data_IF_890385049885
#
_entry.id   IF_890385049885
#
_cell.length_a   1.000
_cell.length_b   1.000
_cell.length_c   1.000
_cell.angle_alpha   90.00
_cell.angle_beta   90.00
_cell.angle_gamma   90.00
#
_symmetry.space_group_name_H-M   'P 1'
#
loop_
_entity.id
_entity.type
_entity.pdbx_description
1 polymer ?
#
# COMPACT_ATOMS: atom_id res chain seq x y z
N UNK A 1 -3.08 -10.40 2.94
CA UNK A 1 -3.80 -8.99 4.43
C UNK A 1 -2.09 -8.41 5.12
N UNK A 2 -1.30 -9.72 4.84
CA UNK A 2 0.00 -9.14 6.20
C UNK A 2 0.61 -8.71 4.96
N UNK A 3 1.79 -7.86 5.64
CA UNK A 3 3.00 -8.11 4.45
C UNK A 3 3.92 -8.84 4.20
N UNK A 4 4.80 -9.35 3.33
CA UNK A 4 5.69 -10.63 3.23
C UNK A 4 7.01 -9.84 4.06
N UNK A 5 7.88 -11.58 4.58
CA UNK A 5 8.64 -11.54 4.94
C UNK A 5 9.83 -11.11 4.08
N UNK A 6 11.06 -10.78 4.79
CA UNK A 6 12.12 -10.81 3.81
C UNK A 6 12.53 -10.56 2.23
N UNK A 7 12.07 -8.99 2.06
CA UNK A 7 12.21 -8.40 0.80
C UNK A 7 13.64 -8.26 0.61
N UNK A 8 13.98 -8.22 -0.31
CA UNK A 8 15.23 -8.04 -0.36
C UNK A 8 15.76 -6.94 -1.04
N UNK A 9 15.23 -5.92 -1.18
CA UNK A 9 15.56 -4.49 -1.30
C UNK A 9 15.34 -3.80 0.42
N UNK A 10 14.68 -3.85 0.75
CA UNK A 10 14.25 -3.60 2.58
C UNK A 10 15.64 -3.96 3.56
N UNK A 11 15.70 -5.53 3.19
CA UNK A 11 17.06 -5.70 3.62
C UNK A 11 18.36 -5.14 3.65
N UNK A 12 18.77 -4.81 1.87
CA UNK A 12 19.83 -4.15 2.03
C UNK A 12 19.59 -2.69 2.03
N UNK A 13 18.31 -2.06 2.35
CA UNK A 13 18.37 -0.69 3.14
C UNK A 13 18.46 -0.40 4.28
N UNK A 14 18.94 -2.19 5.06
CA UNK A 14 19.12 -2.11 6.37
C UNK A 14 17.40 -1.67 7.15
N UNK A 15 16.21 -1.69 6.76
CA UNK A 15 14.97 -1.37 7.01
C UNK A 15 14.46 -2.85 7.84
N UNK A 16 15.28 -3.82 7.93
CA UNK A 16 14.55 -5.08 8.76
C UNK A 16 15.28 -5.54 9.34
N UNK A 17 16.08 -4.49 10.29
CA UNK A 17 17.18 -5.22 11.33
C UNK A 17 15.97 -5.40 12.36
N UNK A 18 16.40 -6.24 13.48
CA UNK A 18 16.24 -6.37 14.66
C UNK A 18 14.42 -7.62 14.59
N UNK A 19 14.37 -7.78 12.96
CA UNK A 19 12.73 -8.45 12.59
C UNK A 19 12.99 -9.64 14.02
N UNK A 20 11.58 -10.04 14.46
CA UNK A 20 10.11 -9.48 14.06
C UNK A 20 9.84 -8.57 15.36
N UNK A 21 11.06 -7.96 16.04
CA UNK A 21 10.58 -7.54 17.00
C UNK A 21 10.14 -5.69 17.11
N UNK A 22 8.87 -5.18 17.42
CA UNK A 22 8.06 -4.50 16.99
C UNK A 22 7.22 -4.52 16.10
N UNK A 23 7.03 -5.24 15.12
CA UNK A 23 6.44 -5.64 13.80
C UNK A 23 5.48 -6.38 13.86
N UNK A 24 4.21 -5.89 13.41
CA UNK A 24 2.84 -6.61 13.89
C UNK A 24 2.01 -6.13 12.72
N UNK A 25 0.61 -7.04 12.90
CA UNK A 25 -0.77 -5.83 12.21
C UNK A 25 -2.26 -6.19 13.37
N UNK A 26 -2.67 -5.06 13.11
CA UNK A 26 -4.05 -4.90 13.81
C UNK A 26 -4.79 -4.82 12.43
N UNK A 27 -5.92 -5.17 12.30
CA UNK A 27 -6.80 -5.12 11.95
C UNK A 27 -8.63 -5.47 12.32
N UNK A 28 -9.61 -5.12 12.04
CA UNK A 28 -10.87 -5.39 12.84
C UNK A 28 -11.24 -6.67 12.21
N UNK A 29 -12.29 -7.12 12.57
CA UNK A 29 -13.21 -8.30 12.60
C UNK A 29 -12.85 -8.72 10.96
N UNK A 30 -13.53 -7.95 10.50
CA UNK A 30 -14.06 -8.30 8.78
C UNK A 30 -12.75 -7.97 8.09
N UNK A 31 -11.47 -7.94 8.60
CA UNK A 31 -10.45 -7.37 8.05
C UNK A 31 -10.51 -6.68 6.54
N UNK A 32 -11.49 -5.73 6.81
CA UNK A 32 -11.86 -4.48 5.64
C UNK A 32 -11.12 -3.11 5.87
N UNK A 33 -10.11 -3.26 7.58
CA UNK A 33 -9.55 -2.57 8.03
C UNK A 33 -8.73 -2.66 8.31
N UNK A 34 -7.02 -2.43 8.17
CA UNK A 34 -5.67 -3.16 8.68
C UNK A 34 -4.91 -1.82 9.07
N UNK A 35 -3.74 -1.92 9.62
CA UNK A 35 -2.83 -1.47 10.26
C UNK A 35 -1.94 -2.21 10.37
N UNK A 36 -0.34 -2.05 9.35
CA UNK A 36 0.88 -2.72 9.22
C UNK A 36 2.07 -1.44 10.01
N UNK A 37 2.49 -2.33 11.14
CA UNK A 37 3.66 -1.55 12.08
C UNK A 37 5.11 -2.19 12.11
N UNK A 38 5.25 -1.07 11.57
CA UNK A 38 6.60 -1.38 11.06
C UNK A 38 7.88 -2.05 10.43
N UNK A 39 6.70 -2.13 8.94
CA UNK A 39 7.35 -2.54 7.84
C UNK A 39 8.54 -1.83 7.11
N UNK A 40 7.97 -1.37 5.97
CA UNK A 40 8.98 -0.22 5.43
C UNK A 40 9.01 1.02 5.81
N UNK A 41 7.83 1.30 6.27
CA UNK A 41 6.92 2.71 7.02
C UNK A 41 6.55 2.43 8.23
N UNK A 42 6.56 3.56 8.94
CA UNK A 42 5.91 2.93 10.69
C UNK A 42 4.50 2.53 10.95
N UNK A 43 3.82 3.18 9.69
CA UNK A 43 2.44 2.79 9.88
C UNK A 43 2.05 2.27 8.23
N UNK A 44 1.11 1.63 7.93
CA UNK A 44 0.34 1.42 6.45
C UNK A 44 -1.08 1.01 6.90
N UNK A 45 -1.86 2.52 6.71
CA UNK A 45 -3.20 2.06 6.54
C UNK A 45 -3.50 2.01 6.02
N UNK A 46 -4.74 0.62 5.71
CA UNK A 46 -5.34 -0.27 4.73
C UNK A 46 -6.50 -0.10 4.91
N UNK A 47 -7.31 0.28 3.53
CA UNK A 47 -8.65 -0.23 3.95
C UNK A 47 -9.04 -0.73 2.31
N UNK A 48 -9.91 -2.12 2.29
CA UNK A 48 -10.43 -3.36 1.47
C UNK A 48 -11.48 -3.72 1.82
N UNK A 49 -11.91 -4.43 0.51
CA UNK A 49 -12.89 -5.44 0.42
C UNK A 49 -12.98 -6.01 -0.84
N UNK A 50 -13.84 -6.60 -1.04
CA UNK A 50 -14.37 -7.60 -1.97
C UNK A 50 -15.63 -6.87 -3.12
N UNK A 51 -15.01 -7.05 -4.27
CA UNK A 51 -15.99 -5.81 -5.12
C UNK A 51 -15.34 -4.71 -5.42
N UNK A 52 -16.25 -3.79 -5.94
CA UNK A 52 -15.59 -2.82 -6.66
C UNK A 52 -15.97 -1.20 -5.79
N UNK A 53 -16.59 -1.33 -4.85
CA UNK A 53 -17.02 0.06 -4.52
C UNK A 53 -15.94 0.99 -3.69
N UNK A 54 -15.38 1.65 -4.93
CA UNK A 54 -14.00 2.84 -4.29
C UNK A 54 -14.88 3.43 -2.90
N UNK A 55 -15.86 3.97 -3.33
CA UNK A 55 -16.52 5.25 -2.15
C UNK A 55 -16.35 4.64 -1.00
N UNK A 56 -16.84 3.38 -0.49
CA UNK A 56 -17.00 2.60 0.73
C UNK A 56 -15.82 2.20 1.11
N UNK A 57 -14.63 1.78 0.12
CA UNK A 57 -13.30 1.75 0.29
C UNK A 57 -12.77 2.97 1.13
N UNK A 58 -12.56 3.88 0.41
CA UNK A 58 -12.09 5.19 0.47
C UNK A 58 -12.47 5.93 1.44
N UNK A 59 -13.81 5.87 1.93
CA UNK A 59 -14.53 6.80 2.94
C UNK A 59 -14.08 6.15 4.16
N UNK A 60 -13.88 4.86 4.66
CA UNK A 60 -13.68 4.27 5.53
C UNK A 60 -11.91 4.35 5.71
N UNK A 61 -10.87 4.36 4.73
CA UNK A 61 -9.58 4.96 4.85
C UNK A 61 -9.17 6.22 5.45
N UNK A 62 -10.58 7.15 4.98
CA UNK A 62 -10.73 8.75 5.31
C UNK A 62 -11.20 8.98 7.07
N UNK A 63 -11.91 8.13 7.43
CA UNK A 63 -12.51 8.08 8.87
C UNK A 63 -10.99 7.39 9.43
N UNK A 64 -10.68 6.61 9.00
CA UNK A 64 -10.17 5.78 10.16
C UNK A 64 -8.44 7.18 10.10
N UNK A 65 -7.67 7.41 9.15
CA UNK A 65 -6.46 8.37 8.61
C UNK A 65 -7.29 9.67 10.05
N UNK A 66 -8.13 9.98 9.50
CA UNK A 66 -8.23 11.23 10.30
C UNK A 66 -8.49 11.06 12.13
N UNK A 67 -8.40 10.03 12.23
CA UNK A 67 -8.75 9.45 13.74
C UNK A 67 -7.65 9.17 14.09
N UNK A 68 -6.54 8.73 13.22
CA UNK A 68 -5.58 8.16 14.07
C UNK A 68 -4.38 9.52 14.61
N UNK A 69 -5.14 10.13 13.10
CA UNK A 69 -3.68 11.60 13.14
C UNK A 69 -4.12 12.72 14.01
N UNK A 70 -5.57 12.51 15.05
CA UNK A 70 -5.95 13.17 15.88
C UNK A 70 -5.17 12.73 17.12
N UNK A 71 -4.51 11.71 17.19
CA UNK A 71 -3.82 10.69 18.29
C UNK A 71 -2.55 10.45 18.36
N UNK A 72 -1.72 10.48 17.15
CA UNK A 72 0.00 10.61 16.67
C UNK A 72 0.08 11.61 15.95
N UNK A 73 1.35 12.27 15.94
CA UNK A 73 1.41 13.29 15.36
C UNK A 73 2.32 12.57 13.93
N UNK A 74 1.72 12.83 12.55
CA UNK A 74 2.67 12.24 11.52
C UNK A 74 3.82 13.46 10.77
N UNK A 75 4.48 12.77 10.68
CA UNK A 75 6.18 13.75 10.04
C UNK A 75 5.20 14.00 8.52
N UNK A 76 5.14 15.48 8.60
CA UNK A 76 4.77 16.21 7.33
C UNK A 76 6.45 17.54 7.48
N UNK A 77 6.26 17.63 5.60
CA UNK A 77 6.98 18.72 5.27
C UNK A 77 6.26 19.25 4.44
N UNK A 78 6.69 20.75 4.40
CA UNK A 78 5.52 21.75 3.48
C UNK A 78 5.88 21.18 2.30
N UNK A 79 7.07 21.13 1.60
CA UNK A 79 7.17 20.83 -0.20
C UNK A 79 7.03 19.61 -0.19
N UNK A 80 6.94 18.39 0.67
CA UNK A 80 6.54 16.92 0.45
C UNK A 80 5.92 16.70 0.84
N UNK A 81 5.08 16.97 1.08
CA UNK A 81 3.56 16.28 2.38
C UNK A 81 4.27 15.53 2.77
N UNK A 82 3.65 14.26 3.16
CA UNK A 82 3.56 13.23 4.65
C UNK A 82 5.04 12.39 4.27
N UNK A 83 5.95 12.66 5.33
CA UNK A 83 7.04 11.57 4.81
C UNK A 83 7.37 10.01 5.13
N UNK A 84 7.77 9.22 4.19
CA UNK A 84 7.97 8.17 3.56
C UNK A 84 9.73 7.79 3.96
N UNK A 85 9.58 6.43 3.80
CA UNK A 85 11.05 5.82 3.84
C UNK A 85 11.14 5.52 2.16
N UNK A 86 10.64 5.71 1.41
CA UNK A 86 10.91 5.54 0.03
C UNK A 86 10.35 6.71 -0.74
N UNK A 87 11.20 7.15 -1.37
CA UNK A 87 10.45 8.87 -1.97
C UNK A 87 9.54 8.28 -2.89
N UNK A 88 9.06 7.13 -3.62
CA UNK A 88 7.97 6.71 -4.30
C UNK A 88 6.47 7.28 -3.40
N UNK A 89 6.69 7.21 -2.13
CA UNK A 89 5.23 6.77 -1.29
C UNK A 89 4.98 8.65 -0.80
N UNK A 90 6.11 9.66 -1.11
CA UNK A 90 5.91 10.60 -0.57
C UNK A 90 4.90 11.48 -0.98
N UNK A 91 4.26 12.76 -0.16
CA UNK A 91 2.99 13.53 -0.43
C UNK A 91 1.67 13.22 -0.05
N UNK A 92 0.78 12.22 -0.64
CA UNK A 92 -0.33 11.64 -0.30
C UNK A 92 0.15 10.28 0.51
N UNK A 93 0.68 9.79 -0.19
CA UNK A 93 1.11 8.69 0.33
C UNK A 93 -0.13 7.27 -0.08
N UNK A 94 -0.67 7.57 -0.66
CA UNK A 94 -1.91 6.96 -1.63
C UNK A 94 -1.54 5.80 -2.41
N UNK A 95 -1.98 4.60 -2.21
CA UNK A 95 -1.88 3.86 -3.17
C UNK A 95 -3.17 3.02 -3.66
N UNK A 96 -4.05 3.49 -4.33
CA UNK A 96 -5.56 2.96 -4.64
C UNK A 96 -4.97 1.88 -5.57
N UNK A 97 -5.84 0.69 -5.65
CA UNK A 97 -5.28 -0.19 -6.54
C UNK A 97 -6.61 -1.14 -6.53
N UNK A 98 -6.68 -2.26 -7.86
CA UNK A 98 -7.71 -3.14 -7.76
C UNK A 98 -6.82 -4.44 -8.17
N UNK A 99 -7.41 -5.38 -7.87
CA UNK A 99 -7.32 -6.78 -7.92
C UNK A 99 -8.50 -6.69 -9.65
N UNK A 100 -8.34 -7.05 -10.48
CA UNK A 100 -8.65 -7.59 -11.83
C UNK A 100 -8.21 -8.22 -12.91
N UNK A 101 -9.60 -8.73 -13.83
CA UNK A 101 -8.95 -9.96 -14.84
C UNK A 101 -9.11 -9.16 -15.87
N UNK A 102 -8.42 -8.94 -17.13
CA UNK A 102 -8.35 -8.34 -18.32
C UNK A 102 -7.72 -8.98 -18.86
N UNK A 103 -8.66 -10.52 -19.20
CA UNK A 103 -7.69 -11.47 -19.59
C UNK A 103 -7.28 -11.30 -21.79
N UNK A 104 -8.11 -10.63 -22.25
CA UNK A 104 -7.83 -10.06 -23.52
C UNK A 104 -6.70 -9.43 -23.42
N UNK A 105 -6.86 -7.93 -22.29
CA UNK A 105 -5.73 -7.06 -22.26
C UNK A 105 -4.25 -7.59 -22.23
N UNK A 106 -4.54 -8.35 -21.07
CA UNK A 106 -3.52 -9.05 -20.33
C UNK A 106 -2.35 -10.08 -20.87
N UNK A 107 -3.16 -10.52 -22.41
CA UNK A 107 -2.43 -11.72 -23.25
C UNK A 107 -1.46 -11.31 -23.76
N UNK A 108 -1.46 -9.90 -23.86
CA UNK A 108 0.14 -8.98 -23.99
C UNK A 108 0.19 -8.22 -22.98
N UNK A 109 1.36 -8.51 -22.30
CA UNK A 109 1.89 -7.44 -21.15
C UNK A 109 2.21 -6.20 -21.24
N UNK A 110 3.01 -6.46 -22.63
CA UNK A 110 3.66 -4.94 -22.69
C UNK A 110 2.42 -4.46 -23.29
N UNK A 111 1.27 -4.54 -24.05
CA UNK A 111 0.25 -3.76 -24.03
C UNK A 111 -0.62 -2.84 -23.06
N UNK A 112 -0.83 -4.07 -21.88
CA UNK A 112 -1.46 -4.04 -20.53
C UNK A 112 -0.64 -2.69 -20.08
N UNK A 113 0.91 -2.58 -19.94
CA UNK A 113 1.67 -2.09 -19.42
C UNK A 113 1.70 -0.50 -20.08
N UNK A 114 1.43 -0.31 -21.80
CA UNK A 114 1.79 0.60 -22.34
C UNK A 114 0.04 1.45 -22.50
N UNK A 115 -0.86 0.85 -21.94
CA UNK A 115 -2.42 1.55 -21.89
C UNK A 115 -2.52 1.67 -20.69
N UNK A 116 -2.13 0.58 -19.49
CA UNK A 116 -2.20 1.34 -17.76
C UNK A 116 -1.08 3.11 -17.51
N UNK A 117 0.03 3.01 -18.36
CA UNK A 117 0.86 4.28 -18.56
C UNK A 117 0.13 5.23 -18.84
N UNK A 118 -0.53 5.35 -19.92
CA UNK A 118 -1.16 6.11 -20.48
C UNK A 118 -2.39 6.94 -19.14
N UNK A 119 -2.65 6.41 -18.29
CA UNK A 119 -3.32 6.73 -17.32
C UNK A 119 -2.90 6.87 -15.82
N UNK A 120 -1.11 6.86 -16.15
CA UNK A 120 -0.71 6.90 -14.99
C UNK A 120 -0.86 6.23 -14.07
N UNK A 121 -1.61 4.43 -13.88
CA UNK A 121 -1.28 3.51 -13.82
C UNK A 121 -0.03 2.52 -13.58
N UNK A 122 0.54 1.74 -12.43
CA UNK A 122 1.23 1.20 -12.27
C UNK A 122 0.54 -0.24 -12.24
N UNK A 123 1.20 -1.28 -12.88
CA UNK A 123 0.63 -2.84 -13.06
C UNK A 123 1.72 -3.79 -11.81
N UNK A 124 1.00 -4.75 -11.18
CA UNK A 124 1.72 -5.17 -10.21
C UNK A 124 1.11 -7.13 -10.16
N UNK A 125 2.03 -7.78 -9.80
CA UNK A 125 1.23 -9.22 -9.48
C UNK A 125 0.53 -9.76 -8.58
N UNK A 126 -0.04 -10.36 -8.19
CA UNK A 126 -1.11 -10.56 -7.05
C UNK A 126 -0.67 -10.73 -5.82
N UNK A 127 0.09 -10.46 -5.51
CA UNK A 127 0.96 -10.78 -4.09
C UNK A 127 1.79 -9.39 -3.85
N UNK A 128 1.58 -8.32 -4.96
CA UNK A 128 2.35 -7.40 -4.82
C UNK A 128 3.44 -6.77 -5.89
N UNK A 129 3.92 -5.91 -5.19
CA UNK A 129 5.68 -5.73 -5.66
C UNK A 129 6.60 -6.66 -6.34
N UNK A 130 6.91 -6.87 -7.80
CA UNK A 130 7.68 -8.11 -7.61
C UNK A 130 7.42 -9.33 -7.71
N UNK A 131 5.59 -9.36 -8.10
CA UNK A 131 5.14 -10.71 -8.19
C UNK A 131 4.99 -11.38 -9.24
N UNK A 132 4.70 -12.40 -9.84
CA UNK A 132 3.33 -12.77 -10.95
C UNK A 132 2.51 -12.58 -11.03
N UNK A 133 1.58 -11.98 -11.76
CA UNK A 133 0.53 -12.16 -11.92
C UNK A 133 -0.54 -13.16 -11.24
#
# INVERSE_FOLDING_TARGET
FLFKEGDRFLQAANACRYWPSGRGIYHNESKTFLVWCNEEDHLRLISMQMGGDLKQVYKRLVTAVNDIENRIPFSHHDRLGFLTFCPTNLGTTIRASVHIKLPKLAADKAKLDEVAGKYNLQVRGTRGEHTEA
#
